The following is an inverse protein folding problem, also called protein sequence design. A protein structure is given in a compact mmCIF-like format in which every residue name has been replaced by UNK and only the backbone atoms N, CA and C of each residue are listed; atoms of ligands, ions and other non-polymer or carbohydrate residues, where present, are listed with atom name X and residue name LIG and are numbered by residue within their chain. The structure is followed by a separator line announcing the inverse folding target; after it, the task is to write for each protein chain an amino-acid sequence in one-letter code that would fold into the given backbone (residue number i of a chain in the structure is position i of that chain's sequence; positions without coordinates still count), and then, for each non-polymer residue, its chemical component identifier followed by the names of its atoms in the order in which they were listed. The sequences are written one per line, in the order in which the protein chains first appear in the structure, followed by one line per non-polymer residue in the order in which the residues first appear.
data_IF_422136795965
#
_entry.id   IF_422136795965
#
_cell.length_a   1.000
_cell.length_b   1.000
_cell.length_c   1.000
_cell.angle_alpha   90.00
_cell.angle_beta   90.00
_cell.angle_gamma   90.00
#
_symmetry.space_group_name_H-M   'P 1'
#
loop_
_entity.id
_entity.type
_entity.pdbx_description
1 polymer ?
#
# COMPACT_ATOMS: atom_id res chain seq x y z
N UNK A 1 -18.16 -18.09 20.11
CA UNK A 1 -17.56 -18.33 18.47
C UNK A 1 -16.35 -17.62 18.63
N UNK A 2 -15.06 -17.98 17.98
CA UNK A 2 -13.88 -17.00 18.29
C UNK A 2 -13.76 -15.71 17.75
N UNK A 3 -14.06 -15.00 18.18
CA UNK A 3 -13.58 -13.46 17.66
C UNK A 3 -11.80 -13.43 17.49
N UNK A 4 -12.04 -13.60 16.09
CA UNK A 4 -10.58 -13.18 14.79
C UNK A 4 -10.28 -11.62 15.82
N UNK A 5 -9.21 -12.12 16.44
CA UNK A 5 -8.39 -10.64 17.02
C UNK A 5 -8.25 -10.00 15.92
N UNK A 6 -9.01 -9.15 14.97
CA UNK A 6 -8.04 -7.67 14.59
C UNK A 6 -6.77 -7.56 15.10
N UNK A 7 -5.99 -7.68 14.65
CA UNK A 7 -4.61 -7.63 15.12
C UNK A 7 -4.63 -6.18 15.38
N UNK A 8 -4.46 -5.28 16.36
CA UNK A 8 -4.34 -3.61 16.65
C UNK A 8 -3.70 -2.88 15.41
N UNK A 9 -4.38 -2.75 14.24
CA UNK A 9 -4.30 -1.68 13.36
C UNK A 9 -4.12 -0.55 13.58
N UNK A 10 -3.09 0.61 13.01
CA UNK A 10 -2.78 1.66 13.33
C UNK A 10 -3.96 2.73 12.93
N UNK A 11 -4.08 3.54 13.92
CA UNK A 11 -5.33 4.68 13.43
C UNK A 11 -5.55 4.81 12.26
N UNK A 12 -4.56 5.22 11.22
CA UNK A 12 -4.59 5.24 9.62
C UNK A 12 -5.17 3.89 8.74
N UNK A 13 -4.71 2.57 9.93
CA UNK A 13 -4.62 1.27 8.87
C UNK A 13 -6.66 1.07 8.91
N UNK A 14 -6.84 0.07 7.52
CA UNK A 14 -8.14 -0.90 7.52
C UNK A 14 -7.69 -1.82 6.57
N UNK A 15 -8.96 -2.79 6.57
CA UNK A 15 -8.68 -4.18 5.87
C UNK A 15 -9.77 -3.94 4.94
N UNK A 16 -9.42 -3.94 3.33
CA UNK A 16 -11.09 -4.33 2.13
C UNK A 16 -11.28 -5.26 2.12
N UNK A 17 -10.41 -6.64 2.41
CA UNK A 17 -10.74 -8.12 2.78
C UNK A 17 -9.48 -8.94 2.26
N UNK A 18 -9.76 -10.15 2.46
CA UNK A 18 -8.90 -10.99 1.40
C UNK A 18 -8.99 -11.62 0.42
N UNK A 19 -8.29 -11.46 -0.63
CA UNK A 19 -8.25 -11.91 -2.08
C UNK A 19 -7.08 -12.55 -2.37
N UNK A 20 -8.12 -13.50 -2.69
CA UNK A 20 -6.95 -15.43 -3.13
C UNK A 20 -6.04 -15.33 -1.94
N UNK A 21 -6.19 -15.09 -0.63
CA UNK A 21 -4.95 -15.68 0.53
C UNK A 21 -4.48 -13.98 0.62
N UNK A 22 -4.58 -13.40 0.01
CA UNK A 22 -3.85 -11.77 0.46
C UNK A 22 -4.77 -10.83 1.18
N UNK A 23 -4.05 -10.61 1.89
CA UNK A 23 -4.52 -9.30 2.99
C UNK A 23 -4.59 -8.22 2.38
N UNK A 24 -5.97 -7.07 2.09
CA UNK A 24 -5.44 -6.06 1.52
C UNK A 24 -5.44 -4.99 2.33
N UNK A 25 -4.46 -3.78 2.81
CA UNK A 25 -4.16 -2.81 3.52
C UNK A 25 -4.20 -1.76 3.35
N UNK A 26 -4.95 -0.57 3.13
CA UNK A 26 -5.05 0.78 3.29
C UNK A 26 -4.07 1.15 4.16
N UNK A 27 -3.84 2.15 3.57
CA UNK A 27 -2.51 2.99 4.74
C UNK A 27 -2.91 4.37 4.18
N UNK A 28 -3.80 5.26 5.17
CA UNK A 28 -4.13 6.49 4.70
C UNK A 28 -2.58 7.57 5.04
N UNK A 29 -2.22 8.58 3.92
CA UNK A 29 -1.43 8.92 4.39
C UNK A 29 -1.53 10.78 4.88
N UNK A 30 -1.04 11.54 5.54
CA UNK A 30 -1.16 12.99 5.90
C UNK A 30 -0.78 13.93 4.45
N UNK A 31 -1.45 14.68 4.75
CA UNK A 31 -1.49 15.68 3.70
C UNK A 31 0.16 16.12 3.07
N UNK A 32 0.93 16.24 4.30
CA UNK A 32 2.48 16.46 4.27
C UNK A 32 3.06 14.98 3.70
N UNK A 33 2.72 14.08 4.12
CA UNK A 33 3.41 12.66 3.99
C UNK A 33 3.59 12.68 2.51
N UNK A 34 5.37 12.38 2.26
CA UNK A 34 5.88 11.81 0.85
C UNK A 34 6.27 9.93 0.84
N UNK A 35 7.03 10.08 -0.24
CA UNK A 35 7.68 8.77 -0.11
C UNK A 35 8.58 7.87 0.48
N UNK A 36 8.86 9.10 1.32
CA UNK A 36 9.79 8.93 2.59
C UNK A 36 9.09 8.36 3.68
N UNK A 37 7.80 8.86 3.94
CA UNK A 37 6.82 8.23 5.29
C UNK A 37 6.63 6.81 4.27
N UNK A 38 6.30 6.65 3.23
CA UNK A 38 5.98 5.02 3.00
C UNK A 38 6.86 4.00 2.98
N UNK A 39 8.40 4.88 2.60
CA UNK A 39 9.59 3.97 3.09
C UNK A 39 9.74 3.26 4.60
N UNK A 40 10.08 4.65 5.30
CA UNK A 40 9.72 4.22 6.88
C UNK A 40 9.08 3.71 7.23
N UNK A 41 7.35 3.84 6.71
CA UNK A 41 6.44 2.61 7.27
C UNK A 41 7.26 1.20 6.97
N UNK A 42 7.28 1.09 5.59
CA UNK A 42 7.73 -0.09 5.42
C UNK A 42 8.81 -0.95 6.26
N UNK A 43 9.82 0.03 6.71
CA UNK A 43 10.69 -0.22 7.53
C UNK A 43 10.70 -0.67 9.14
N UNK A 44 9.50 -0.20 9.47
CA UNK A 44 8.74 0.03 10.82
C UNK A 44 8.41 -0.91 11.18
N UNK A 45 7.43 -1.22 9.79
CA UNK A 45 5.87 -1.98 10.16
C UNK A 45 5.81 -3.76 9.80
N UNK A 46 6.76 -3.32 8.39
CA UNK A 46 6.63 -4.63 7.57
C UNK A 46 7.60 -5.36 7.29
N UNK A 47 9.02 -4.51 6.61
CA UNK A 47 10.34 -5.35 6.70
C UNK A 47 11.32 -4.35 6.65
N UNK A 48 11.78 -4.55 7.82
CA UNK A 48 12.80 -3.91 8.52
C UNK A 48 14.31 -3.87 7.49
N UNK A 49 13.94 -4.72 6.39
CA UNK A 49 14.89 -5.06 5.59
C UNK A 49 14.65 -4.02 4.34
N UNK A 50 13.68 -3.78 4.18
CA UNK A 50 13.12 -3.10 2.96
C UNK A 50 14.56 -2.04 2.77
N UNK A 51 14.89 -1.95 1.56
CA UNK A 51 15.84 -1.33 0.96
C UNK A 51 16.15 -0.50 -0.28
N UNK A 52 14.93 -0.53 -0.99
CA UNK A 52 14.22 -0.37 -2.11
C UNK A 52 14.03 1.70 -2.08
N UNK A 53 14.18 1.55 -3.22
CA UNK A 53 13.75 3.07 -3.80
C UNK A 53 12.05 3.27 -3.45
N UNK A 54 11.22 3.97 -3.08
CA UNK A 54 10.33 4.80 -3.67
C UNK A 54 9.47 5.34 -4.96
N UNK A 55 9.06 5.11 -5.34
CA UNK A 55 8.80 6.19 -6.70
C UNK A 55 8.02 7.40 -6.36
N UNK A 56 8.16 9.05 -6.47
CA UNK A 56 6.62 10.27 -5.94
C UNK A 56 5.85 9.93 -7.09
N UNK A 57 6.04 8.71 -8.40
CA UNK A 57 4.56 8.14 -8.86
C UNK A 57 3.91 7.57 -8.64
N UNK A 58 2.89 7.16 -8.67
CA UNK A 58 1.69 5.66 -8.60
C UNK A 58 2.66 5.00 -8.94
N UNK A 59 2.64 3.59 -8.12
CA UNK A 59 4.27 2.38 -8.37
C UNK A 59 3.72 1.81 -7.57
N UNK A 60 4.35 0.06 -7.78
CA UNK A 60 4.24 -1.11 -6.94
C UNK A 60 5.65 -1.82 -7.58
N UNK A 61 6.29 -2.51 -6.35
CA UNK A 61 7.42 -3.27 -6.26
C UNK A 61 7.03 -5.12 -7.11
N UNK A 62 8.13 -5.41 -7.67
CA UNK A 62 7.74 -6.70 -8.30
C UNK A 62 7.95 -7.69 -7.24
N UNK A 63 8.63 -7.75 -5.60
CA UNK A 63 8.65 -8.80 -4.54
C UNK A 63 9.50 -7.87 -3.36
N UNK A 64 8.99 -8.61 -2.08
CA UNK A 64 9.21 -8.05 -0.80
C UNK A 64 10.38 -6.66 -0.38
N UNK A 65 11.62 -7.36 -1.35
CA UNK A 65 13.10 -6.45 -1.28
C UNK A 65 12.93 -5.74 -2.87
N UNK A 66 12.53 -5.39 -3.67
CA UNK A 66 12.35 -4.47 -4.74
C UNK A 66 11.90 -3.05 -4.33
N UNK A 67 12.46 -2.20 -5.13
CA UNK A 67 12.06 -1.07 -5.25
C UNK A 67 10.51 -1.09 -5.90
N UNK A 68 9.54 0.04 -4.97
CA UNK A 68 8.35 0.77 -5.40
C UNK A 68 8.78 1.19 -6.63
N UNK A 69 8.42 0.93 -7.94
CA UNK A 69 8.84 1.97 -9.14
C UNK A 69 7.93 1.68 -10.08
N UNK A 70 7.51 0.25 -10.14
CA UNK A 70 6.73 0.33 -11.61
C UNK A 70 5.82 1.00 -11.78
N UNK A 71 5.19 1.69 -12.54
CA UNK A 71 4.11 2.57 -12.97
C UNK A 71 2.89 2.13 -12.35
N UNK A 72 1.66 2.39 -11.74
CA UNK A 72 0.60 1.92 -11.80
C UNK A 72 -0.39 1.84 -13.24
N UNK A 73 -1.00 1.65 -13.79
CA UNK A 73 -1.97 2.37 -14.99
C UNK A 73 -3.20 3.12 -14.43
N UNK A 74 -3.17 4.56 -15.01
CA UNK A 74 -4.29 5.09 -15.02
C UNK A 74 -4.81 5.60 -13.85
N UNK A 75 -3.84 5.35 -12.66
CA UNK A 75 -4.18 6.12 -11.39
C UNK A 75 -3.26 7.06 -10.57
N UNK A 76 -3.78 8.09 -9.95
CA UNK A 76 -3.59 9.34 -9.77
C UNK A 76 -3.23 9.77 -7.92
N UNK A 77 -4.33 8.78 -7.40
CA UNK A 77 -4.40 8.68 -5.49
C UNK A 77 -3.65 7.92 -4.88
N UNK A 78 -3.02 7.02 -5.28
CA UNK A 78 -2.62 6.30 -4.63
C UNK A 78 -0.63 6.28 -4.93
N UNK A 79 -0.01 6.51 -3.84
CA UNK A 79 1.44 7.28 -3.71
C UNK A 79 2.04 5.53 -4.60
N UNK A 80 1.65 4.24 -3.18
CA UNK A 80 2.39 3.10 -3.64
C UNK A 80 1.21 2.21 -3.38
N UNK A 81 2.12 0.70 -3.67
CA UNK A 81 1.48 -0.41 -3.58
C UNK A 81 2.58 -1.16 -3.01
N UNK A 82 3.09 -1.78 -2.14
CA UNK A 82 3.70 -2.43 -1.54
C UNK A 82 3.43 -4.37 -1.14
N UNK A 83 3.40 -5.20 -2.10
CA UNK A 83 3.81 -6.21 -2.17
C UNK A 83 4.19 -7.07 -1.08
N UNK A 84 4.52 -7.38 0.27
CA UNK A 84 5.19 -8.07 1.40
C UNK A 84 5.46 -9.25 0.89
N UNK A 85 5.70 -9.66 -0.42
CA UNK A 85 6.09 -11.20 -0.39
C UNK A 85 5.60 -11.47 -2.21
N UNK A 86 5.78 -12.90 -2.54
CA UNK A 86 5.57 -12.92 -3.83
C UNK A 86 6.13 -12.45 -4.68
N UNK A 87 5.96 -12.55 -6.05
CA UNK A 87 6.52 -12.46 -7.09
C UNK A 87 5.28 -12.17 -8.26
N UNK A 88 5.76 -10.80 -9.00
CA UNK A 88 5.05 -10.50 -10.45
C UNK A 88 5.81 -9.62 -11.33
N UNK A 89 5.18 -9.37 -12.31
CA UNK A 89 6.03 -8.57 -13.64
C UNK A 89 6.42 -7.20 -13.26
N UNK A 90 7.41 -6.80 -13.86
CA UNK A 90 7.76 -5.23 -13.35
C UNK A 90 7.97 -4.93 -14.58
N UNK A 91 6.69 -4.02 -14.88
CA UNK A 91 6.18 -3.52 -16.04
C UNK A 91 5.40 -2.09 -16.01
N UNK A 92 6.39 -1.09 -16.87
CA UNK A 92 5.66 0.23 -16.51
C UNK A 92 3.87 0.42 -17.40
N UNK A 93 2.98 0.51 -16.30
CA UNK A 93 1.29 0.98 -16.92
C UNK A 93 1.16 -0.44 -17.55
N UNK A 94 1.48 -1.56 -16.72
CA UNK A 94 0.72 -2.87 -17.34
C UNK A 94 -0.02 -3.59 -16.53
N UNK A 95 -0.06 -2.76 -15.29
CA UNK A 95 -1.39 -3.03 -13.80
C UNK A 95 -2.07 -1.79 -13.75
N UNK A 96 -3.31 -1.86 -13.91
CA UNK A 96 -4.82 -0.62 -12.98
C UNK A 96 -4.23 -1.14 -11.62
N UNK A 97 -5.24 -0.75 -10.68
CA UNK A 97 -5.10 -1.06 -9.26
C UNK A 97 -6.15 -2.10 -9.15
N UNK A 98 -7.07 -2.29 -9.67
CA UNK A 98 -8.03 -3.36 -9.78
C UNK A 98 -6.98 -4.76 -10.17
N UNK A 99 -6.38 -5.11 -11.23
CA UNK A 99 -5.30 -6.27 -11.44
C UNK A 99 -4.06 -6.20 -10.21
N UNK A 100 -4.37 -5.05 -9.64
CA UNK A 100 -2.89 -5.26 -8.44
C UNK A 100 -3.28 -6.15 -7.53
N UNK A 101 -4.99 -6.05 -7.17
CA UNK A 101 -5.76 -6.63 -5.79
C UNK A 101 -6.15 -8.18 -6.29
N UNK A 102 -6.24 -8.39 -7.76
CA UNK A 102 -6.35 -9.82 -8.00
C UNK A 102 -4.86 -10.38 -8.37
N UNK A 103 -3.54 -9.63 -8.04
CA UNK A 103 -1.94 -10.59 -8.51
C UNK A 103 -1.46 -10.90 -7.17
N UNK A 104 -2.45 -10.94 -5.78
CA UNK A 104 -1.95 -11.04 -4.76
C UNK A 104 -0.49 -11.96 -4.85
N UNK A 105 -0.41 -13.13 -5.62
CA UNK A 105 0.47 -14.05 -6.05
C UNK A 105 1.13 -14.48 -4.81
N UNK A 106 0.76 -15.41 -3.86
CA UNK A 106 1.87 -15.64 -2.90
C UNK A 106 2.10 -14.60 -1.72
N UNK A 107 1.99 -13.48 -1.99
CA UNK A 107 2.02 -12.06 -0.83
C UNK A 107 0.69 -12.40 -0.22
N UNK A 108 1.23 -12.29 1.40
CA UNK A 108 -0.03 -12.47 3.09
C UNK A 108 0.10 -10.98 2.26
N UNK A 109 0.76 -9.69 2.57
CA UNK A 109 -0.58 -8.49 2.32
C UNK A 109 0.31 -7.93 1.39
N UNK A 110 -0.83 -7.11 0.47
CA UNK A 110 -0.54 -5.99 -0.14
C UNK A 110 -1.35 -4.72 0.84
N UNK A 111 -0.32 -4.14 0.48
CA UNK A 111 -0.62 -3.19 1.33
C UNK A 111 -0.45 -1.52 0.34
N UNK A 112 -1.38 -0.81 0.06
CA UNK A 112 -2.14 0.33 -0.59
C UNK A 112 -2.00 1.74 -0.05
N UNK A 113 -0.68 2.42 -0.12
CA UNK A 113 -0.72 3.71 0.28
C UNK A 113 -0.99 5.16 -0.71
N UNK A 114 -2.33 5.53 0.52
CA UNK A 114 -3.38 6.89 -0.10
C UNK A 114 -2.69 8.03 -0.12
N UNK A 115 -2.58 8.66 -0.60
CA UNK A 115 -2.44 9.69 -0.39
C UNK A 115 -3.91 11.11 -0.05
N UNK A 116 -3.86 11.58 1.25
CA UNK A 116 -5.55 11.78 1.27
C UNK A 116 -5.72 13.38 0.54
N UNK A 117 -6.28 13.50 -0.44
CA UNK A 117 -6.79 14.97 -0.81
C UNK A 117 -6.79 15.79 0.30
N UNK A 118 -6.50 17.25 0.36
CA UNK A 118 -6.00 17.93 1.41
C UNK A 118 -7.88 18.59 2.06
N UNK A 119 -8.62 18.59 0.67
CA UNK A 119 -10.14 18.51 0.76
C UNK A 119 -10.55 17.59 1.57
N UNK A 120 -10.29 16.32 1.40
CA UNK A 120 -10.91 15.49 2.17
C UNK A 120 -10.42 15.90 3.96
N UNK A 121 -9.23 15.79 3.85
CA UNK A 121 -8.59 16.56 5.48
C UNK A 121 -9.47 17.16 6.29
N UNK A 122 -9.73 18.29 5.76
CA UNK A 122 -10.35 19.68 6.15
C UNK A 122 -11.65 18.99 6.76
N UNK A 123 -12.72 17.76 6.07
CA UNK A 123 -13.91 17.24 6.36
C UNK A 123 -13.86 16.25 7.41
N UNK A 124 -12.64 15.45 7.27
CA UNK A 124 -12.42 14.68 8.35
C UNK A 124 -11.96 15.25 9.95
N UNK A 125 -11.44 16.55 9.87
CA UNK A 125 -10.91 16.91 11.14
C UNK A 125 -12.02 18.31 11.95
N UNK A 126 -13.48 18.04 11.27
CA UNK A 126 -14.86 18.84 11.18
C UNK A 126 -15.80 17.83 12.14
N UNK A 127 -15.42 16.47 12.09
CA UNK A 127 -16.18 15.66 12.73
C UNK A 127 -15.56 14.85 13.57
N UNK A 128 -14.03 15.48 14.46
CA UNK A 128 -13.58 14.56 15.62
C UNK A 128 -13.50 15.40 16.33
#
# INVERSE_FOLDING_TARGET
MKTTNLFALKDNEFYERTIRGTKIIHVMLEPNDDVNTVKNYIQENINSSFNGSVSSTPSYNIDQNGSIHWYVKDEEEILAVYFDGGKREGRDQNYDFVDLRWLGNGSPHMYCFWKIKEVDFLEHHKFS
#
